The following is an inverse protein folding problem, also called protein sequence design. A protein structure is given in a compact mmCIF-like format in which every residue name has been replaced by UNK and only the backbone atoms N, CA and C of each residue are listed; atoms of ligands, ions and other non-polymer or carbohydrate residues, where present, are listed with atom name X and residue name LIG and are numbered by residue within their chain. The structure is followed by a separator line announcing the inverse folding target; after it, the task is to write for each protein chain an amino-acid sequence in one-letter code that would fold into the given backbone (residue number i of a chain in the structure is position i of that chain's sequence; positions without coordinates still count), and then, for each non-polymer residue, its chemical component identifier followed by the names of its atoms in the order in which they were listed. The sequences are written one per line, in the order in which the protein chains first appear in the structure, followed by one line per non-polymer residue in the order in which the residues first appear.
data_IF_782981934514
#
_entry.id   IF_782981934514
#
_cell.length_a   1.000
_cell.length_b   1.000
_cell.length_c   1.000
_cell.angle_alpha   90.00
_cell.angle_beta   90.00
_cell.angle_gamma   90.00
#
_symmetry.space_group_name_H-M   'P 1'
#
loop_
_entity.id
_entity.type
_entity.pdbx_description
1 polymer ?
#
# COMPACT_ATOMS: atom_id res chain seq x y z
N UNK A 1 -78.63 7.16 9.48
CA UNK A 1 -78.97 7.41 11.48
C UNK A 1 -78.29 6.17 11.95
N UNK A 2 -78.12 7.06 12.98
CA UNK A 2 -77.56 5.89 13.99
C UNK A 2 -76.62 4.53 14.14
N UNK A 3 -75.45 4.81 15.10
CA UNK A 3 -75.16 5.64 16.48
C UNK A 3 -73.49 4.73 16.35
N UNK A 4 -72.72 5.71 16.70
CA UNK A 4 -71.30 4.63 17.53
C UNK A 4 -71.64 4.46 19.09
N UNK A 5 -70.98 4.06 20.07
CA UNK A 5 -69.54 3.24 20.36
C UNK A 5 -69.31 2.63 20.93
N UNK A 6 -67.32 2.23 20.90
CA UNK A 6 -66.60 1.63 22.01
C UNK A 6 -67.00 -0.03 22.62
N UNK A 7 -65.71 -0.82 22.69
CA UNK A 7 -65.04 -1.61 23.26
C UNK A 7 -63.57 -1.22 23.09
N UNK A 8 -63.04 -0.60 24.43
CA UNK A 8 -61.32 -0.83 24.08
C UNK A 8 -60.79 -1.55 24.97
N UNK A 9 -60.54 -2.95 24.51
CA UNK A 9 -60.11 -4.24 25.10
C UNK A 9 -58.34 -3.38 25.36
N UNK A 10 -58.17 -2.68 26.68
CA UNK A 10 -56.70 -2.98 27.14
C UNK A 10 -56.68 -4.39 27.59
N UNK A 11 -55.84 -4.87 26.93
CA UNK A 11 -55.24 -6.24 27.58
C UNK A 11 -53.38 -6.07 27.54
N UNK A 12 -53.27 -5.97 29.12
CA UNK A 12 -51.43 -6.03 29.22
C UNK A 12 -50.91 -7.25 28.49
N UNK A 13 -50.07 -6.70 27.72
CA UNK A 13 -49.21 -8.15 27.68
C UNK A 13 -47.43 -7.12 27.54
N UNK A 14 -47.06 -7.23 29.00
CA UNK A 14 -45.93 -7.71 29.19
C UNK A 14 -44.76 -6.79 29.11
N UNK A 15 -44.30 -5.99 29.98
CA UNK A 15 -42.94 -5.39 29.71
C UNK A 15 -41.53 -5.99 29.79
N UNK A 16 -41.94 -7.21 29.42
CA UNK A 16 -40.72 -8.26 29.04
C UNK A 16 -40.04 -7.60 27.91
N UNK A 17 -40.34 -7.50 26.69
CA UNK A 17 -39.75 -7.14 25.01
C UNK A 17 -38.60 -6.25 25.50
N UNK A 18 -39.41 -5.10 26.25
CA UNK A 18 -38.04 -3.65 26.30
C UNK A 18 -36.78 -4.18 26.48
N UNK A 19 -36.91 -4.89 27.71
CA UNK A 19 -35.35 -5.51 29.06
C UNK A 19 -34.96 -6.19 27.52
N UNK A 20 -35.60 -7.35 26.95
CA UNK A 20 -34.33 -8.02 25.93
C UNK A 20 -33.90 -7.22 25.09
N UNK A 21 -34.26 -6.21 24.30
CA UNK A 21 -33.83 -5.48 23.21
C UNK A 21 -32.88 -4.22 23.90
N UNK A 22 -32.75 -3.80 25.23
CA UNK A 22 -31.70 -3.54 25.66
C UNK A 22 -30.51 -4.27 26.47
N UNK A 23 -30.59 -5.38 26.77
CA UNK A 23 -29.91 -6.00 26.67
C UNK A 23 -28.93 -6.95 25.51
N UNK A 24 -29.72 -7.01 24.69
CA UNK A 24 -28.69 -7.36 23.25
C UNK A 24 -28.31 -5.88 22.47
N UNK A 25 -28.46 -5.03 22.83
CA UNK A 25 -27.79 -3.99 22.80
C UNK A 25 -26.74 -3.70 23.64
N UNK A 26 -26.45 -3.65 24.97
CA UNK A 26 -25.38 -3.87 25.24
C UNK A 26 -24.14 -4.96 25.46
N UNK A 27 -24.80 -5.99 24.79
CA UNK A 27 -23.76 -7.25 24.21
C UNK A 27 -22.89 -7.30 23.61
N UNK A 28 -23.28 -6.04 22.49
CA UNK A 28 -22.95 -6.01 21.01
C UNK A 28 -21.49 -4.88 20.97
N UNK A 29 -21.33 -4.21 22.16
CA UNK A 29 -20.44 -3.17 22.13
C UNK A 29 -19.17 -3.80 23.72
N UNK A 30 -19.91 -4.71 24.01
CA UNK A 30 -18.38 -5.32 24.92
C UNK A 30 -17.82 -6.37 24.04
N UNK A 31 -17.02 -6.21 22.87
CA UNK A 31 -16.59 -6.92 22.31
C UNK A 31 -14.74 -7.10 23.04
N UNK A 32 -15.06 -8.16 22.95
CA UNK A 32 -14.09 -8.56 24.63
C UNK A 32 -12.73 -8.35 24.27
N UNK A 33 -12.28 -7.47 25.07
CA UNK A 33 -11.14 -6.89 24.59
C UNK A 33 -9.99 -7.88 25.54
N UNK A 34 -10.56 -8.92 26.24
CA UNK A 34 -8.93 -10.24 26.32
C UNK A 34 -9.26 -11.15 24.90
N UNK A 35 -10.30 -11.07 24.44
CA UNK A 35 -10.35 -12.40 22.98
C UNK A 35 -9.60 -11.37 22.23
N UNK A 36 -9.49 -10.06 21.98
CA UNK A 36 -8.51 -9.04 21.13
C UNK A 36 -7.25 -9.42 21.46
N UNK A 37 -7.06 -9.14 23.03
CA UNK A 37 -5.47 -9.33 23.37
C UNK A 37 -4.97 -10.64 23.08
N UNK A 38 -5.69 -11.75 23.24
CA UNK A 38 -5.45 -13.08 22.76
C UNK A 38 -4.99 -13.27 21.47
N UNK A 39 -5.87 -13.19 20.65
CA UNK A 39 -5.54 -13.04 19.02
C UNK A 39 -4.03 -12.06 18.85
N UNK A 40 -3.86 -10.87 19.23
CA UNK A 40 -2.82 -9.71 19.08
C UNK A 40 -1.44 -10.80 20.06
N UNK A 41 -1.62 -11.81 20.93
CA UNK A 41 -0.57 -12.17 21.71
C UNK A 41 0.05 -13.37 21.02
N UNK A 42 -0.91 -14.08 20.57
CA UNK A 42 -0.71 -15.28 19.58
C UNK A 42 -0.35 -14.68 18.24
N UNK A 43 -1.03 -13.69 17.41
CA UNK A 43 -0.47 -13.57 16.32
C UNK A 43 1.53 -13.01 16.61
N UNK A 44 1.69 -12.19 17.59
CA UNK A 44 2.96 -11.92 17.89
C UNK A 44 4.06 -12.83 18.54
N UNK A 45 3.48 -13.84 19.02
CA UNK A 45 4.07 -15.52 19.09
C UNK A 45 4.55 -16.07 17.50
N UNK A 46 3.98 -16.41 16.85
CA UNK A 46 4.06 -16.56 15.67
C UNK A 46 4.68 -15.95 14.79
N UNK A 47 5.10 -14.46 14.57
CA UNK A 47 5.61 -13.65 14.07
C UNK A 47 7.27 -14.16 15.16
N UNK A 48 7.63 -13.81 16.43
CA UNK A 48 8.61 -14.55 16.73
C UNK A 48 9.27 -16.14 16.22
N UNK A 49 8.32 -16.97 16.10
CA UNK A 49 8.05 -18.32 15.69
C UNK A 49 9.03 -18.30 14.60
N UNK A 50 8.17 -17.38 13.19
CA UNK A 50 8.45 -17.65 12.07
C UNK A 50 9.95 -17.07 11.54
N UNK A 51 10.31 -16.12 12.05
CA UNK A 51 11.40 -15.10 12.19
C UNK A 51 12.63 -16.09 12.48
N UNK A 52 12.29 -17.05 13.26
CA UNK A 52 13.35 -17.53 13.64
C UNK A 52 13.61 -19.03 12.58
N UNK A 53 12.68 -18.92 11.08
CA UNK A 53 12.96 -20.06 10.19
C UNK A 53 13.92 -19.30 8.94
N UNK A 54 15.17 -19.75 9.03
CA UNK A 54 16.15 -19.31 7.79
C UNK A 54 15.26 -19.13 6.62
N UNK A 55 14.55 -20.06 6.04
CA UNK A 55 14.10 -20.09 4.87
C UNK A 55 13.27 -18.97 4.52
N UNK A 56 12.09 -18.35 5.43
CA UNK A 56 11.20 -17.20 5.08
C UNK A 56 11.74 -15.79 5.14
N UNK A 57 12.99 -15.96 6.16
CA UNK A 57 14.07 -14.75 5.66
C UNK A 57 14.76 -14.83 4.54
N UNK A 58 14.91 -15.27 4.06
CA UNK A 58 15.43 -15.55 2.44
C UNK A 58 14.49 -15.59 1.54
N UNK A 59 13.64 -16.24 1.46
CA UNK A 59 12.59 -15.49 0.65
C UNK A 59 12.00 -13.91 0.81
N UNK A 60 11.90 -13.63 2.12
CA UNK A 60 11.96 -12.10 2.39
C UNK A 60 13.14 -10.95 1.74
N UNK A 61 13.96 -11.56 2.16
CA UNK A 61 15.21 -10.68 1.48
C UNK A 61 15.14 -11.03 -0.56
N UNK A 62 14.70 -12.54 -0.88
CA UNK A 62 15.01 -12.13 -2.51
C UNK A 62 13.35 -11.25 -2.90
N UNK A 63 12.15 -11.57 -2.12
CA UNK A 63 11.25 -10.47 -2.35
C UNK A 63 11.60 -8.90 -2.35
N UNK A 64 11.89 -8.57 -1.45
CA UNK A 64 12.43 -7.35 -1.45
C UNK A 64 13.47 -6.62 -2.40
N UNK A 65 14.46 -7.83 -2.27
CA UNK A 65 15.51 -7.50 -3.55
C UNK A 65 14.98 -7.29 -4.59
N UNK A 66 14.01 -8.12 -5.33
CA UNK A 66 13.66 -7.82 -6.47
C UNK A 66 12.39 -6.82 -6.99
N UNK A 67 11.76 -6.47 -5.31
CA UNK A 67 11.00 -5.39 -5.05
C UNK A 67 11.74 -4.07 -5.60
N UNK A 68 12.47 -3.71 -4.53
CA UNK A 68 13.72 -2.79 -4.70
C UNK A 68 14.49 -2.43 -5.57
N UNK A 69 15.18 -3.52 -6.45
CA UNK A 69 15.58 -3.61 -8.00
C UNK A 69 14.58 -3.26 -9.51
N UNK A 70 13.20 -3.72 -9.44
CA UNK A 70 12.15 -3.71 -10.08
C UNK A 70 12.34 -2.04 -9.67
N UNK A 71 12.33 -1.67 -8.45
CA UNK A 71 11.60 0.13 -8.35
C UNK A 71 12.90 0.79 -8.34
N UNK A 72 14.24 0.34 -8.27
CA UNK A 72 15.12 1.24 -8.62
C UNK A 72 15.41 1.34 -9.99
N UNK A 73 14.99 -0.37 -10.87
CA UNK A 73 15.51 0.27 -12.69
C UNK A 73 14.36 1.46 -13.04
N UNK A 74 13.18 1.14 -12.21
CA UNK A 74 12.10 2.08 -13.31
C UNK A 74 12.68 3.54 -12.56
N UNK A 75 13.19 3.73 -11.28
CA UNK A 75 13.03 5.25 -10.61
C UNK A 75 14.31 5.24 -11.48
N UNK A 76 15.34 5.15 -11.58
CA UNK A 76 16.41 5.33 -12.30
C UNK A 76 16.74 5.06 -14.19
N UNK A 77 15.83 4.34 -14.28
CA UNK A 77 16.28 3.70 -16.09
C UNK A 77 15.06 4.41 -16.69
N UNK A 78 13.49 4.74 -16.85
CA UNK A 78 12.71 4.67 -17.11
C UNK A 78 12.35 6.41 -17.16
N UNK A 79 11.75 7.19 -15.71
CA UNK A 79 11.46 8.17 -15.91
C UNK A 79 12.96 9.56 -16.41
N UNK A 80 14.00 9.37 -15.60
CA UNK A 80 14.94 10.25 -16.37
C UNK A 80 15.17 10.31 -17.41
N UNK A 81 14.73 9.04 -18.03
CA UNK A 81 14.89 8.61 -19.44
C UNK A 81 13.91 9.45 -20.28
N UNK A 82 12.57 9.15 -20.04
CA UNK A 82 11.76 9.61 -20.39
C UNK A 82 11.62 10.83 -20.36
N UNK A 83 11.79 11.21 -19.59
CA UNK A 83 11.60 13.14 -19.14
C UNK A 83 12.99 14.22 -20.62
N UNK A 84 14.00 13.22 -20.28
CA UNK A 84 14.74 13.75 -20.83
C UNK A 84 14.59 13.94 -22.49
N UNK A 85 13.69 12.68 -22.80
CA UNK A 85 13.30 12.57 -24.48
C UNK A 85 11.95 13.63 -24.35
N UNK A 86 11.32 13.63 -23.66
CA UNK A 86 9.76 13.92 -23.52
C UNK A 86 9.47 15.13 -23.78
N UNK A 87 10.28 16.07 -22.59
CA UNK A 87 10.92 17.66 -22.71
C UNK A 87 10.48 18.04 -23.97
N UNK A 88 12.05 17.63 -24.46
CA UNK A 88 12.50 18.79 -25.62
C UNK A 88 11.39 17.85 -26.48
N UNK A 89 10.80 16.86 -26.37
CA UNK A 89 9.75 16.85 -27.75
C UNK A 89 8.51 17.17 -27.54
N UNK A 90 7.85 17.50 -26.44
CA UNK A 90 6.81 18.53 -25.92
C UNK A 90 7.13 20.19 -26.60
N UNK A 91 8.00 20.63 -26.06
CA UNK A 91 8.90 22.19 -26.63
C UNK A 91 8.84 21.88 -28.27
N UNK A 92 9.67 20.92 -29.01
CA UNK A 92 9.50 21.14 -30.17
C UNK A 92 8.07 21.06 -30.96
N UNK A 93 6.89 20.93 -30.07
CA UNK A 93 5.71 20.97 -30.52
C UNK A 93 5.49 19.30 -31.20
N UNK A 94 5.54 18.18 -30.77
CA UNK A 94 5.99 16.88 -31.19
C UNK A 94 6.44 16.96 -32.35
N UNK A 95 7.52 17.65 -32.60
CA UNK A 95 8.28 17.49 -34.51
C UNK A 95 9.43 16.76 -33.84
N UNK A 96 10.08 15.45 -33.66
CA UNK A 96 10.76 15.56 -34.45
C UNK A 96 12.30 15.80 -34.86
N UNK A 97 12.37 16.47 -36.13
CA UNK A 97 12.83 16.97 -36.56
C UNK A 97 13.64 18.32 -36.12
N UNK A 98 12.59 18.95 -35.52
CA UNK A 98 13.18 20.35 -34.87
C UNK A 98 13.51 19.81 -33.76
N UNK A 99 13.14 19.14 -32.83
CA UNK A 99 14.09 18.33 -31.94
C UNK A 99 15.22 17.71 -32.29
N UNK A 100 15.56 17.74 -33.47
CA UNK A 100 16.96 16.61 -33.65
C UNK A 100 17.94 18.05 -34.37
N UNK A 101 17.19 18.87 -34.65
CA UNK A 101 17.88 20.22 -35.25
C UNK A 101 18.33 20.92 -33.83
N UNK A 102 17.74 20.67 -33.11
CA UNK A 102 18.07 21.85 -31.72
C UNK A 102 18.99 20.88 -30.91
N UNK A 103 19.35 19.82 -30.77
CA UNK A 103 19.89 18.85 -29.86
C UNK A 103 21.22 18.56 -31.01
N UNK A 104 21.25 18.37 -32.32
CA UNK A 104 22.84 17.96 -33.15
C UNK A 104 23.36 18.86 -32.37
N UNK A 105 23.11 20.42 -32.49
CA UNK A 105 24.57 21.39 -32.12
C UNK A 105 24.92 21.41 -31.12
N UNK A 106 23.90 20.93 -29.88
CA UNK A 106 24.79 20.65 -28.49
C UNK A 106 25.79 19.74 -28.56
N UNK A 107 25.23 18.52 -29.57
CA UNK A 107 26.19 17.48 -29.39
C UNK A 107 27.80 17.60 -30.01
N UNK A 108 27.22 17.95 -30.95
CA UNK A 108 27.93 19.10 -32.12
C UNK A 108 29.46 19.42 -30.70
N UNK A 109 28.59 20.60 -30.30
CA UNK A 109 29.59 21.25 -29.43
C UNK A 109 30.44 20.86 -27.93
N UNK A 110 29.67 19.72 -27.37
CA UNK A 110 30.12 18.33 -26.62
C UNK A 110 31.33 18.03 -27.03
N UNK A 111 31.25 17.35 -28.07
CA UNK A 111 31.94 15.88 -28.82
C UNK A 111 33.63 16.87 -28.92
N UNK A 112 32.96 18.37 -29.35
CA UNK A 112 34.17 19.20 -29.85
C UNK A 112 34.65 20.33 -28.24
N UNK A 113 34.15 19.64 -27.27
CA UNK A 113 35.00 20.43 -26.01
C UNK A 113 36.01 19.69 -25.75
N UNK A 114 36.52 20.69 -24.90
CA UNK A 114 37.82 20.17 -23.78
C UNK A 114 37.15 19.19 -23.16
N UNK A 115 38.17 18.54 -22.40
CA UNK A 115 37.89 17.22 -21.50
C UNK A 115 37.01 17.75 -20.09
N UNK A 116 37.93 19.12 -19.65
CA UNK A 116 37.59 19.67 -18.53
C UNK A 116 35.75 20.11 -18.90
N UNK A 117 35.19 20.55 -19.75
CA UNK A 117 34.12 20.98 -19.99
C UNK A 117 32.97 19.77 -20.26
N UNK A 118 33.70 18.74 -21.16
CA UNK A 118 32.85 17.28 -20.91
C UNK A 118 32.70 16.53 -19.54
N UNK A 119 33.75 16.79 -19.01
CA UNK A 119 33.84 15.97 -17.54
C UNK A 119 32.53 16.67 -16.73
N UNK A 120 32.43 18.29 -16.74
CA UNK A 120 31.53 18.90 -16.01
C UNK A 120 30.04 18.77 -16.40
N UNK A 121 29.73 18.54 -18.04
CA UNK A 121 28.43 18.23 -18.57
C UNK A 121 28.52 17.15 -18.27
N UNK A 122 29.03 16.28 -18.08
CA UNK A 122 28.58 14.59 -17.66
C UNK A 122 28.36 14.84 -16.15
N UNK A 123 28.91 15.28 -15.61
CA UNK A 123 28.82 14.98 -13.56
C UNK A 123 27.32 16.49 -13.85
N UNK A 124 27.23 17.53 -14.35
CA UNK A 124 25.53 17.85 -14.13
C UNK A 124 24.66 17.21 -14.71
N UNK A 125 24.80 16.04 -15.70
CA UNK A 125 24.00 15.12 -16.62
C UNK A 125 23.61 13.91 -15.48
N UNK A 126 24.43 13.43 -14.58
CA UNK A 126 24.70 12.74 -13.78
C UNK A 126 24.00 12.66 -12.72
N UNK A 127 24.21 14.10 -11.83
CA UNK A 127 23.68 14.76 -10.98
C UNK A 127 22.25 14.43 -11.15
N UNK A 128 21.84 15.54 -12.65
CA UNK A 128 20.48 15.85 -12.64
C UNK A 128 19.57 14.42 -12.92
N UNK A 129 20.30 13.78 -13.64
CA UNK A 129 19.52 11.97 -13.50
C UNK A 129 19.31 11.60 -11.91
N UNK A 130 20.46 11.63 -11.59
CA UNK A 130 20.23 10.90 -9.80
C UNK A 130 19.72 11.76 -8.96
N UNK A 131 19.28 12.78 -9.53
CA UNK A 131 17.98 14.12 -8.78
C UNK A 131 16.73 13.33 -9.28
N UNK A 132 16.50 13.54 -10.57
CA UNK A 132 14.88 12.73 -10.82
C UNK A 132 14.95 11.31 -10.18
N UNK A 133 15.78 10.65 -10.44
CA UNK A 133 15.40 8.97 -10.11
C UNK A 133 15.45 9.19 -9.08
N UNK A 134 16.03 9.89 -8.33
CA UNK A 134 15.56 9.96 -6.16
C UNK A 134 14.48 10.48 -6.35
N UNK A 135 14.02 11.81 -6.95
CA UNK A 135 12.53 12.27 -6.55
C UNK A 135 11.57 10.94 -6.67
N UNK A 136 11.92 10.36 -8.03
CA UNK A 136 10.95 9.24 -8.20
C UNK A 136 11.23 8.09 -7.31
N UNK A 137 11.94 7.67 -6.45
CA UNK A 137 12.46 6.61 -6.15
C UNK A 137 11.23 6.81 -4.96
N UNK A 138 11.59 8.07 -4.22
CA UNK A 138 11.28 8.43 -2.64
C UNK A 138 8.96 8.48 -3.05
N UNK A 139 9.42 8.94 -4.35
CA UNK A 139 6.82 8.83 -4.43
C UNK A 139 6.70 7.73 -4.62
N UNK A 140 7.74 7.10 -5.45
CA UNK A 140 7.17 5.44 -5.87
C UNK A 140 7.10 4.66 -4.61
N UNK A 141 8.11 4.86 -3.71
CA UNK A 141 8.16 4.12 -2.10
C UNK A 141 6.97 4.51 -1.36
N UNK A 142 7.02 5.87 -1.58
CA UNK A 142 5.44 6.72 -0.97
C UNK A 142 4.29 5.93 -1.21
N UNK A 143 3.76 6.38 -2.51
CA UNK A 143 2.88 5.59 -3.28
C UNK A 143 1.98 4.04 -3.53
N UNK A 144 3.19 3.25 -3.14
CA UNK A 144 3.41 2.05 -3.40
C UNK A 144 4.52 1.36 -1.78
N UNK A 145 3.00 1.29 -0.39
CA UNK A 145 4.33 0.37 0.39
C UNK A 145 4.55 -1.29 -0.26
N UNK A 146 5.31 -1.37 0.67
CA UNK A 146 5.87 -3.06 -0.08
C UNK A 146 5.18 -3.15 0.88
N UNK A 147 4.33 -4.48 0.29
CA UNK A 147 3.23 -5.67 1.58
C UNK A 147 4.57 -6.86 1.50
N UNK A 148 4.59 -6.87 2.85
CA UNK A 148 5.80 -8.21 3.57
C UNK A 148 4.86 -9.29 3.29
N UNK A 149 6.00 -10.56 2.74
CA UNK A 149 5.55 -11.59 2.71
C UNK A 149 5.45 -12.17 4.00
N UNK A 150 5.88 -11.67 5.12
CA UNK A 150 5.32 -11.88 6.34
C UNK A 150 4.09 -11.85 7.22
N UNK A 151 3.39 -10.07 6.49
CA UNK A 151 1.99 -10.14 6.91
C UNK A 151 1.13 -11.13 6.34
N UNK A 152 1.86 -11.51 4.66
CA UNK A 152 0.78 -12.71 4.31
C UNK A 152 0.77 -13.94 5.37
N UNK A 153 1.22 -14.71 5.05
CA UNK A 153 1.75 -15.84 6.35
C UNK A 153 1.29 -15.28 7.30
N UNK A 154 1.42 -14.46 7.86
CA UNK A 154 0.78 -14.24 9.32
C UNK A 154 -0.66 -14.27 9.32
N UNK A 155 -1.51 -13.73 8.34
CA UNK A 155 -2.73 -13.34 7.87
C UNK A 155 -3.64 -14.40 7.61
N UNK A 156 -2.83 -15.46 6.92
CA UNK A 156 -3.09 -16.89 6.36
C UNK A 156 -3.42 -17.87 7.72
N UNK A 157 -2.29 -17.52 8.63
CA UNK A 157 -2.41 -18.70 10.11
C UNK A 157 -3.38 -18.00 11.06
N UNK A 158 -3.45 -16.29 10.74
CA UNK A 158 -4.58 -16.44 11.67
C UNK A 158 -5.90 -16.45 11.16
N UNK A 159 -6.09 -16.30 10.07
CA UNK A 159 -7.72 -17.04 9.61
C UNK A 159 -7.68 -18.18 9.62
N UNK A 160 -6.55 -19.58 9.84
CA UNK A 160 -6.76 -20.75 10.34
C UNK A 160 -7.16 -20.69 11.58
N UNK A 161 -6.53 -19.97 12.28
CA UNK A 161 -7.03 -20.23 14.07
C UNK A 161 -7.73 -19.23 13.98
N UNK A 162 -8.22 -18.54 13.86
CA UNK A 162 -9.90 -18.06 14.02
C UNK A 162 -11.36 -19.22 13.39
N UNK A 163 -10.43 -19.59 12.30
CA UNK A 163 -11.74 -21.09 12.05
C UNK A 163 -11.60 -22.13 12.73
N UNK A 164 -10.43 -22.41 13.77
CA UNK A 164 -10.07 -23.58 14.70
C UNK A 164 -10.91 -22.68 15.74
N UNK A 165 -10.58 -21.61 15.85
CA UNK A 165 -11.41 -20.93 17.55
C UNK A 165 -12.65 -20.13 17.52
N UNK A 166 -13.75 -20.83 15.82
CA UNK A 166 -15.16 -20.13 15.99
C UNK A 166 -16.16 -20.55 16.71
N UNK A 167 -15.69 -21.84 17.49
CA UNK A 167 -16.95 -22.48 18.23
C UNK A 167 -16.30 -21.56 19.96
N UNK A 168 -15.27 -20.77 20.31
CA UNK A 168 -15.21 -20.07 21.52
C UNK A 168 -15.20 -18.38 20.94
N UNK A 169 -15.78 -18.04 19.61
CA UNK A 169 -15.62 -16.32 19.18
C UNK A 169 -16.95 -16.38 18.26
N UNK A 170 -17.79 -15.52 19.20
CA UNK A 170 -19.28 -14.88 18.58
C UNK A 170 -19.35 -14.86 16.97
N UNK A 171 -19.85 -15.50 16.25
CA UNK A 171 -20.00 -15.18 15.15
C UNK A 171 -20.08 -13.49 14.43
N UNK A 172 -19.03 -13.42 14.16
CA UNK A 172 -18.95 -11.92 13.81
C UNK A 172 -19.38 -11.98 11.61
N UNK A 173 -20.30 -11.43 11.38
CA UNK A 173 -20.97 -11.01 10.35
C UNK A 173 -19.94 -10.54 9.49
#
# INVERSE_FOLDING_TARGET
MTTEPHEIHTSDASPKSARTAHQAAGNRRAIHAPEVAAYWAERRRYLERIRRVPEIRQRYWRAIGMYLLRRVLWSFGFFPVFIAFWVPFVLSSFNPVVMASDLIPLLEGFVDANPEIQANTLSTLVIAWASIGFFFLVFDFVLTPFKSPYEYEADVYMRSWEQLNHDQLPDKV
#
